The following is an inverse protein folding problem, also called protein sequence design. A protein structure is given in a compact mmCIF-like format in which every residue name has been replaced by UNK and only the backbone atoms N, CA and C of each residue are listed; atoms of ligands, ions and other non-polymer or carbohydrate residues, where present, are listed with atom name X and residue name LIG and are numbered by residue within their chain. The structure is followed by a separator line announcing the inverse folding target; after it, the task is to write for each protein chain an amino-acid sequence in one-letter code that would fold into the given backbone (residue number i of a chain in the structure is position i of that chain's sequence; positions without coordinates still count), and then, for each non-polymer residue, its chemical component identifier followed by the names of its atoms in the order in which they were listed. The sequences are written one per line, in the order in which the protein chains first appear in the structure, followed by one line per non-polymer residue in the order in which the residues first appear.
data_IF_488785069707
#
_entry.id   IF_488785069707
#
_cell.length_a   1.000
_cell.length_b   1.000
_cell.length_c   1.000
_cell.angle_alpha   90.00
_cell.angle_beta   90.00
_cell.angle_gamma   90.00
#
_symmetry.space_group_name_H-M   'P 1'
#
loop_
_entity.id
_entity.type
_entity.pdbx_description
1 polymer ?
#
# COMPACT_ATOMS: atom_id res chain seq x y z
N UNK A 1 -18.35 -20.64 27.97
CA UNK A 1 -17.26 -20.79 28.89
C UNK A 1 -16.32 -20.09 27.83
N UNK A 2 -15.99 -19.17 27.50
CA UNK A 2 -14.59 -18.71 26.29
C UNK A 2 -13.18 -19.34 26.96
N UNK A 3 -12.76 -19.99 25.98
CA UNK A 3 -11.42 -20.39 26.44
C UNK A 3 -10.28 -19.58 26.82
N UNK A 4 -9.58 -19.32 27.86
CA UNK A 4 -8.58 -18.79 28.70
C UNK A 4 -7.21 -18.16 27.64
N UNK A 5 -7.16 -19.48 26.31
CA UNK A 5 -6.31 -19.15 25.34
C UNK A 5 -6.88 -19.04 23.85
N UNK A 6 -8.13 -18.30 23.53
CA UNK A 6 -8.65 -18.22 22.58
C UNK A 6 -8.77 -16.42 22.24
N UNK A 7 -7.82 -16.54 21.22
CA UNK A 7 -7.56 -15.25 21.03
C UNK A 7 -8.48 -14.84 20.28
N UNK A 8 -9.37 -12.97 20.57
CA UNK A 8 -10.38 -12.52 20.68
C UNK A 8 -10.33 -11.75 18.99
N UNK A 9 -10.74 -12.04 17.95
CA UNK A 9 -10.58 -10.80 16.72
C UNK A 9 -11.07 -9.58 17.13
N UNK A 10 -12.29 -9.48 17.58
CA UNK A 10 -12.52 -8.03 17.88
C UNK A 10 -11.72 -7.37 18.95
N UNK A 11 -10.74 -7.84 20.08
CA UNK A 11 -10.17 -7.19 20.97
C UNK A 11 -8.70 -7.07 20.04
N UNK A 12 -8.78 -8.36 19.35
CA UNK A 12 -7.29 -7.57 18.66
C UNK A 12 -7.24 -7.00 17.20
N UNK A 13 -8.46 -6.48 16.66
CA UNK A 13 -8.76 -4.98 15.74
C UNK A 13 -8.85 -3.84 17.14
N UNK A 14 -9.70 -3.57 17.58
CA UNK A 14 -9.40 -2.65 18.95
C UNK A 14 -8.15 -2.25 19.29
N UNK A 15 -7.79 -3.24 19.71
CA UNK A 15 -6.23 -2.62 20.12
C UNK A 15 -4.82 -2.48 18.71
N UNK A 16 -5.41 -2.90 17.74
CA UNK A 16 -4.39 -2.41 16.57
C UNK A 16 -5.34 -1.19 16.05
N UNK A 17 -5.99 -0.60 16.25
CA UNK A 17 -6.74 0.47 16.33
C UNK A 17 -6.16 1.66 17.38
N UNK A 18 -6.33 0.90 18.22
CA UNK A 18 -5.64 2.18 19.42
C UNK A 18 -3.77 2.30 19.00
N UNK A 19 -3.26 1.33 18.45
CA UNK A 19 -1.88 1.58 17.71
C UNK A 19 -1.81 2.33 17.00
N UNK A 20 -3.28 2.26 15.62
CA UNK A 20 -2.99 3.90 15.05
C UNK A 20 -3.74 5.10 15.29
N UNK A 21 -3.38 5.17 17.37
CA UNK A 21 -3.91 6.57 17.05
C UNK A 21 -5.17 6.83 17.61
N UNK A 22 -5.91 5.89 17.55
CA UNK A 22 -8.10 5.63 18.47
C UNK A 22 -8.06 5.88 19.77
N UNK A 23 -9.01 6.23 20.57
CA UNK A 23 -9.03 6.43 21.88
C UNK A 23 -8.77 5.34 22.56
N UNK A 24 -8.12 5.18 23.39
CA UNK A 24 -7.51 3.46 24.21
C UNK A 24 -8.88 3.42 25.27
N UNK A 25 -9.94 4.58 25.49
CA UNK A 25 -11.04 3.89 26.60
C UNK A 25 -12.28 2.84 25.86
N UNK A 26 -11.88 2.48 24.50
CA UNK A 26 -12.69 1.59 24.06
C UNK A 26 -11.81 0.14 24.24
N UNK A 27 -11.36 -0.18 24.95
CA UNK A 27 -10.35 -1.41 25.14
C UNK A 27 -10.68 -1.93 26.19
N UNK A 28 -10.84 -3.50 25.78
CA UNK A 28 -11.48 -4.11 27.19
C UNK A 28 -10.46 -4.35 27.97
N UNK A 29 -10.78 -4.42 29.29
CA UNK A 29 -9.72 -4.44 30.41
C UNK A 29 -9.33 -6.25 30.89
N UNK A 30 -9.76 -7.04 29.88
CA UNK A 30 -9.74 -8.32 30.13
C UNK A 30 -8.70 -8.83 28.55
N UNK A 31 -7.99 -7.73 28.03
CA UNK A 31 -7.11 -8.09 27.26
C UNK A 31 -5.71 -8.54 26.98
N UNK A 32 -5.74 -10.49 26.78
CA UNK A 32 -4.68 -11.12 27.14
C UNK A 32 -3.11 -10.50 26.08
N UNK A 33 -2.34 -11.46 26.89
CA UNK A 33 -1.40 -10.98 26.49
C UNK A 33 -0.87 -11.60 25.16
N UNK A 34 -1.70 -12.55 24.56
CA UNK A 34 -1.50 -13.21 23.30
C UNK A 34 -2.51 -12.12 22.25
N UNK A 35 -3.85 -11.60 22.48
CA UNK A 35 -4.24 -10.76 21.73
C UNK A 35 -3.53 -9.28 21.72
N UNK A 36 -2.98 -8.58 22.42
CA UNK A 36 -1.88 -7.97 22.65
C UNK A 36 -0.83 -8.55 21.16
N UNK A 37 -0.26 -9.67 21.41
CA UNK A 37 0.82 -10.22 20.24
C UNK A 37 0.40 -10.19 19.26
N UNK A 38 -0.97 -10.52 19.22
CA UNK A 38 -1.65 -10.74 17.43
C UNK A 38 -1.74 -9.13 17.21
N UNK A 39 -2.66 -8.08 17.55
CA UNK A 39 -2.69 -7.51 17.40
C UNK A 39 -1.63 -6.43 17.09
N UNK A 40 -0.71 -6.10 17.58
CA UNK A 40 0.69 -5.69 17.06
C UNK A 40 1.35 -6.28 15.93
N UNK A 41 1.54 -7.68 15.71
CA UNK A 41 2.11 -8.75 14.46
C UNK A 41 1.21 -8.06 13.29
N UNK A 42 -0.40 -7.69 13.54
CA UNK A 42 -1.38 -6.94 12.20
C UNK A 42 -0.92 -5.74 12.46
N UNK A 43 -0.93 -5.25 13.26
CA UNK A 43 -0.42 -3.47 13.05
C UNK A 43 1.18 -3.34 12.33
N UNK A 44 1.96 -3.82 12.30
CA UNK A 44 2.94 -3.76 12.31
C UNK A 44 3.36 -4.33 10.64
N UNK A 45 2.41 -5.40 10.19
CA UNK A 45 2.33 -5.76 9.36
C UNK A 45 1.66 -5.45 7.60
N UNK A 46 0.82 -4.48 8.28
CA UNK A 46 -0.45 -3.49 7.81
C UNK A 46 0.60 -2.11 7.87
N UNK A 47 1.37 -1.98 8.75
CA UNK A 47 2.73 -0.58 8.41
C UNK A 47 3.50 -1.01 7.50
N UNK A 48 3.82 -2.13 7.82
CA UNK A 48 5.05 -2.71 6.48
C UNK A 48 4.39 -2.75 5.15
N UNK A 49 3.11 -3.12 4.63
CA UNK A 49 2.17 -2.90 4.00
C UNK A 49 2.37 -1.75 3.21
N UNK A 50 1.41 -0.36 4.18
CA UNK A 50 1.62 0.31 3.48
C UNK A 50 2.85 1.56 3.27
N UNK A 51 4.01 1.47 4.05
CA UNK A 51 5.32 1.41 3.60
C UNK A 51 6.08 0.87 2.73
N UNK A 52 5.60 -0.03 1.96
CA UNK A 52 5.79 -0.87 0.81
C UNK A 52 5.43 -0.32 -0.04
N UNK A 53 3.95 -0.16 -0.04
CA UNK A 53 3.06 0.57 -1.22
C UNK A 53 3.71 2.09 -0.93
N UNK A 54 3.64 3.06 -0.39
CA UNK A 54 4.45 3.94 -0.74
C UNK A 54 5.81 4.64 -1.38
N UNK A 55 6.62 3.55 -0.98
CA UNK A 55 7.80 3.62 -1.37
C UNK A 55 7.89 2.75 -2.86
N UNK A 56 6.76 2.03 -3.17
CA UNK A 56 6.24 1.68 -4.92
C UNK A 56 5.73 2.61 -4.96
N UNK A 57 5.32 3.45 -4.53
CA UNK A 57 4.86 4.60 -5.24
C UNK A 57 5.36 5.66 -5.57
N UNK A 58 6.13 6.20 -4.94
CA UNK A 58 7.68 6.94 -4.85
C UNK A 58 8.58 6.34 -6.09
N UNK A 59 8.59 5.40 -6.41
CA UNK A 59 9.41 4.56 -7.59
C UNK A 59 8.72 5.04 -8.50
N UNK A 60 7.79 4.49 -8.36
CA UNK A 60 6.92 4.89 -9.81
C UNK A 60 6.81 6.01 -10.50
N UNK A 61 6.46 7.15 -9.56
CA UNK A 61 6.32 8.47 -9.72
C UNK A 61 8.36 9.10 -10.44
N UNK A 62 9.24 8.37 -9.32
CA UNK A 62 10.78 8.82 -9.83
C UNK A 62 10.85 8.03 -11.67
N UNK A 63 10.10 7.02 -11.97
CA UNK A 63 10.34 6.49 -13.26
C UNK A 63 9.32 7.40 -13.86
N UNK A 64 8.13 7.89 -13.93
CA UNK A 64 7.57 9.19 -14.53
C UNK A 64 7.80 10.32 -14.84
N UNK A 65 8.52 11.25 -13.99
CA UNK A 65 9.25 12.35 -13.88
C UNK A 65 10.60 12.36 -14.22
N UNK A 66 11.17 11.37 -15.40
CA UNK A 66 12.37 11.57 -15.45
C UNK A 66 12.64 13.14 -16.11
N UNK A 67 12.17 13.82 -16.42
CA UNK A 67 12.39 14.71 -16.92
C UNK A 67 11.53 16.39 -16.38
N UNK A 68 12.23 17.66 -16.43
CA UNK A 68 11.22 18.65 -15.87
C UNK A 68 10.55 18.97 -16.70
N UNK A 69 8.86 19.17 -16.83
CA UNK A 69 8.30 20.01 -17.89
C UNK A 69 8.03 21.25 -17.38
N UNK A 70 8.02 22.44 -18.73
CA UNK A 70 7.24 23.60 -18.07
C UNK A 70 5.68 23.77 -18.29
N UNK A 71 5.02 22.90 -18.76
CA UNK A 71 3.12 22.55 -18.31
C UNK A 71 3.39 21.51 -17.80
N UNK A 72 2.47 20.72 -17.00
CA UNK A 72 2.11 19.91 -16.64
C UNK A 72 1.82 18.63 -18.00
N UNK A 73 3.20 17.70 -17.91
CA UNK A 73 2.69 16.88 -19.27
C UNK A 73 1.02 15.71 -19.07
N UNK A 74 0.94 15.29 -20.37
CA UNK A 74 -0.07 14.51 -20.40
C UNK A 74 0.46 12.74 -20.45
N UNK A 75 -0.30 12.04 -19.57
CA UNK A 75 0.31 10.86 -19.39
C UNK A 75 0.41 10.09 -20.53
N UNK A 76 0.31 10.59 -21.94
CA UNK A 76 0.74 9.71 -23.45
C UNK A 76 2.28 10.37 -23.29
N UNK A 77 2.55 11.99 -23.19
CA UNK A 77 3.50 12.39 -23.45
C UNK A 77 4.94 12.17 -22.26
N UNK A 78 4.12 11.78 -21.46
CA UNK A 78 4.95 11.15 -20.26
C UNK A 78 5.73 9.74 -20.78
N UNK A 79 4.36 9.12 -21.09
CA UNK A 79 5.05 7.56 -21.99
C UNK A 79 5.59 7.75 -22.92
N UNK A 80 5.93 8.89 -24.35
CA UNK A 80 6.76 8.60 -25.82
C UNK A 80 7.69 8.88 -24.98
N UNK A 81 8.50 9.88 -23.53
CA UNK A 81 9.49 9.89 -23.54
C UNK A 81 10.61 8.80 -22.34
N UNK A 82 9.24 7.71 -21.89
CA UNK A 82 9.91 6.62 -21.08
C UNK A 82 11.03 5.50 -21.86
N UNK A 83 12.39 5.44 -21.29
CA UNK A 83 13.20 4.58 -21.68
C UNK A 83 12.47 2.97 -21.59
N UNK A 84 12.83 2.21 -22.64
CA UNK A 84 11.73 0.85 -22.65
C UNK A 84 12.19 0.44 -21.26
N UNK A 85 13.46 0.59 -20.63
CA UNK A 85 13.51 -0.07 -18.96
C UNK A 85 12.69 0.54 -18.22
N UNK A 86 12.65 1.93 -18.01
CA UNK A 86 11.50 2.17 -17.23
C UNK A 86 10.13 1.98 -17.65
N UNK A 87 9.55 1.47 -18.76
CA UNK A 87 8.48 1.10 -18.96
C UNK A 87 7.93 -0.24 -18.12
N UNK A 88 9.18 -1.54 -18.25
CA UNK A 88 8.90 -2.67 -17.93
C UNK A 88 9.02 -2.75 -16.21
N UNK A 89 10.00 -1.38 -16.06
CA UNK A 89 10.03 -1.65 -14.58
C UNK A 89 8.43 -0.80 -13.88
N UNK A 90 8.13 -0.05 -14.69
CA UNK A 90 6.25 -0.15 -14.52
C UNK A 90 5.26 -0.47 -14.57
N UNK A 91 5.62 -1.35 -15.23
CA UNK A 91 4.61 -2.68 -15.18
C UNK A 91 4.83 -3.57 -14.11
N UNK A 92 5.78 -3.69 -13.34
CA UNK A 92 6.08 -4.27 -11.99
C UNK A 92 5.48 -3.10 -10.55
N UNK A 93 5.08 -2.22 -10.93
CA UNK A 93 5.20 -1.60 -10.56
C UNK A 93 2.88 -0.78 -10.53
N UNK A 94 2.77 -1.58 -11.30
CA UNK A 94 1.35 -1.21 -11.86
C UNK A 94 0.16 -0.78 -11.13
N UNK A 95 0.03 -2.05 -10.10
CA UNK A 95 -1.22 -1.77 -9.20
C UNK A 95 -0.93 -0.38 -8.08
N UNK A 96 0.06 0.23 -8.27
CA UNK A 96 0.74 1.87 -7.58
C UNK A 96 0.47 2.89 -8.26
N UNK A 97 0.38 2.61 -9.66
CA UNK A 97 0.45 3.38 -10.44
C UNK A 97 -0.83 4.62 -10.19
N UNK A 98 -0.99 5.77 -10.77
CA UNK A 98 -1.76 6.36 -10.74
C UNK A 98 -2.62 6.14 -11.66
N UNK A 99 -4.41 6.25 -11.81
CA UNK A 99 -5.29 6.14 -12.40
C UNK A 99 -4.94 6.25 -13.94
N UNK A 100 -4.56 7.75 -14.49
CA UNK A 100 -4.32 8.34 -15.65
C UNK A 100 -3.18 6.94 -16.75
N UNK A 101 -2.26 6.96 -15.39
CA UNK A 101 -1.18 5.88 -15.67
C UNK A 101 -1.18 4.25 -16.16
N UNK A 102 -2.42 4.16 -15.57
CA UNK A 102 -2.71 2.39 -15.24
C UNK A 102 -3.40 2.63 -16.67
N UNK A 103 -4.35 3.45 -16.96
CA UNK A 103 -5.13 3.60 -18.14
C UNK A 103 -4.32 3.71 -20.01
N UNK A 104 -3.26 4.64 -19.44
CA UNK A 104 -2.27 4.72 -20.03
C UNK A 104 -1.35 3.71 -20.99
N UNK A 105 -0.71 3.13 -19.37
CA UNK A 105 -0.17 1.76 -19.82
C UNK A 105 -0.92 0.55 -20.06
N UNK A 106 -2.04 0.19 -20.12
CA UNK A 106 -3.08 -1.05 -20.43
C UNK A 106 -3.37 -0.38 -21.65
N UNK A 107 -3.98 0.56 -22.13
CA UNK A 107 -3.67 0.87 -23.43
C UNK A 107 -2.57 0.71 -24.36
N UNK A 108 -1.43 0.96 -24.02
CA UNK A 108 -0.09 0.82 -25.04
C UNK A 108 0.41 -0.65 -24.58
N UNK A 109 0.35 -1.36 -23.41
CA UNK A 109 1.28 -2.72 -23.16
C UNK A 109 0.24 -3.84 -22.79
N UNK A 110 -1.47 -3.74 -22.49
CA UNK A 110 -1.85 -4.39 -21.59
C UNK A 110 -2.02 -4.65 -20.34
N UNK A 111 -2.99 -4.83 -19.49
CA UNK A 111 -3.14 -5.01 -18.35
C UNK A 111 -1.77 -6.39 -17.97
N UNK A 112 -0.81 -5.83 -17.24
CA UNK A 112 0.21 -6.89 -16.43
C UNK A 112 -0.26 -8.08 -16.09
N UNK A 113 -0.38 -9.39 -16.25
CA UNK A 113 -0.80 -10.27 -15.40
C UNK A 113 -0.85 -11.08 -13.95
N UNK A 114 1.02 -9.75 -13.77
CA UNK A 114 0.97 -10.18 -12.29
C UNK A 114 0.16 -9.81 -11.03
N UNK A 115 -0.94 -8.73 -11.63
CA UNK A 115 -1.46 -8.14 -10.19
C UNK A 115 -2.51 -8.31 -10.48
#
# INVERSE_FOLDING_TARGET
MSDPGQVRPEVVDAIADVLRGADPAGLPPSATAEEKAAAKDRYLSEFAAERGKRDRQTRAWELLLTRSYDEPPTWSRLFDDLEPDAVEQLGELYDVLPEGAQEEYARRYGVPSAV
#
